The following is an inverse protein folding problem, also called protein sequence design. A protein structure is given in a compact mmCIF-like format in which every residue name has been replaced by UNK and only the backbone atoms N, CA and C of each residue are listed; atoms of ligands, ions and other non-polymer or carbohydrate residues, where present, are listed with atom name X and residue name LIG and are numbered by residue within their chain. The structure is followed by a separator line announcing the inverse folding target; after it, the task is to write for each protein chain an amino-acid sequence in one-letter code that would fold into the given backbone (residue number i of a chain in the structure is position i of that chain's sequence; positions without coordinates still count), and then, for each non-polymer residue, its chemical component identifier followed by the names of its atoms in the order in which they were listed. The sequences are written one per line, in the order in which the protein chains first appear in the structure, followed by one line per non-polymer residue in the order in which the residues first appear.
data_IF_724469228839
#
_entry.id   IF_724469228839
#
_cell.length_a   1.000
_cell.length_b   1.000
_cell.length_c   1.000
_cell.angle_alpha   90.00
_cell.angle_beta   90.00
_cell.angle_gamma   90.00
#
_symmetry.space_group_name_H-M   'P 1'
#
loop_
_entity.id
_entity.type
_entity.pdbx_description
1 polymer ?
#
# COMPACT_ATOMS: atom_id res chain seq x y z
N UNK A 1 -31.17 -7.75 -18.14
CA UNK A 1 -31.36 -6.85 -16.81
C UNK A 1 -31.42 -7.10 -15.16
N UNK A 2 -30.29 -7.56 -14.63
CA UNK A 2 -30.21 -7.69 -13.43
C UNK A 2 -29.46 -6.64 -12.78
N UNK A 3 -29.48 -5.77 -12.32
CA UNK A 3 -28.32 -4.82 -11.80
C UNK A 3 -27.95 -5.28 -10.08
N UNK A 4 -26.73 -5.50 -9.82
CA UNK A 4 -26.62 -5.89 -9.09
C UNK A 4 -26.52 -4.82 -7.51
N UNK A 5 -27.41 -4.61 -6.69
CA UNK A 5 -27.54 -4.12 -5.78
C UNK A 5 -26.35 -4.00 -5.13
N UNK A 6 -25.32 -3.63 -4.71
CA UNK A 6 -24.38 -3.38 -3.84
C UNK A 6 -24.96 -4.05 -2.36
N UNK A 7 -24.54 -4.86 -1.60
CA UNK A 7 -24.72 -5.82 -0.72
C UNK A 7 -24.48 -4.47 0.59
N UNK A 8 -25.97 -4.04 1.32
CA UNK A 8 -26.12 -3.39 2.40
C UNK A 8 -24.88 -4.07 3.61
N UNK A 9 -24.45 -4.83 3.87
CA UNK A 9 -23.56 -5.49 4.63
C UNK A 9 -22.60 -4.21 5.10
N UNK A 10 -21.40 -3.53 3.89
CA UNK A 10 -20.99 -3.09 4.11
C UNK A 10 -20.85 -1.40 4.58
N UNK A 11 -22.00 -0.97 4.73
CA UNK A 11 -22.13 0.08 5.79
C UNK A 11 -22.31 0.43 7.36
N UNK A 12 -22.40 -1.28 7.94
CA UNK A 12 -22.91 -1.57 9.37
C UNK A 12 -20.96 -1.07 10.37
N UNK A 13 -20.05 -1.37 9.71
CA UNK A 13 -19.00 -1.53 10.20
C UNK A 13 -17.96 -0.51 10.85
N UNK A 14 -18.30 1.30 9.59
CA UNK A 14 -17.67 2.47 9.94
C UNK A 14 -18.53 3.42 10.69
N UNK A 15 -20.15 2.98 11.18
CA UNK A 15 -21.17 4.44 11.54
C UNK A 15 -21.48 4.07 12.72
N UNK A 16 -20.76 3.31 13.73
CA UNK A 16 -20.98 3.29 15.08
C UNK A 16 -20.30 4.47 16.12
N UNK A 17 -20.63 5.68 15.75
CA UNK A 17 -20.47 6.81 16.55
C UNK A 17 -21.15 6.20 18.00
N UNK A 18 -20.35 6.47 18.97
CA UNK A 18 -20.86 6.16 20.16
C UNK A 18 -21.72 7.97 20.33
N UNK A 19 -22.77 7.27 20.79
CA UNK A 19 -24.08 8.39 21.29
C UNK A 19 -23.35 8.05 22.93
N UNK A 20 -23.41 9.75 22.90
CA UNK A 20 -23.18 10.00 24.63
C UNK A 20 -24.78 9.90 24.88
N UNK A 21 -24.14 8.89 25.95
CA UNK A 21 -25.66 8.92 27.28
C UNK A 21 -24.73 8.56 28.16
N UNK A 22 -24.70 9.78 29.36
CA UNK A 22 -24.09 9.55 30.82
C UNK A 22 -24.60 8.75 31.54
N UNK A 23 -23.88 7.62 31.94
CA UNK A 23 -24.46 7.26 33.21
C UNK A 23 -23.05 6.72 33.95
N UNK A 24 -22.54 7.04 34.86
CA UNK A 24 -21.54 6.93 36.04
C UNK A 24 -21.64 5.31 36.29
N UNK A 25 -20.21 4.58 35.43
CA UNK A 25 -20.02 3.27 36.04
C UNK A 25 -18.29 3.30 37.20
N UNK A 26 -18.17 2.98 38.01
CA UNK A 26 -17.15 2.61 38.63
C UNK A 26 -16.34 2.19 38.16
N UNK A 27 -15.07 2.94 38.10
CA UNK A 27 -13.32 2.70 37.56
C UNK A 27 -13.16 1.49 38.30
N UNK A 28 -12.96 0.05 37.36
CA UNK A 28 -12.13 -0.44 38.23
C UNK A 28 -10.57 -0.53 36.85
N UNK A 29 -9.83 0.32 37.91
CA UNK A 29 -8.65 0.98 36.83
C UNK A 29 -7.46 -0.13 36.81
N UNK A 30 -7.49 -1.70 35.74
CA UNK A 30 -6.04 -2.37 35.44
C UNK A 30 -5.83 -1.59 34.75
N UNK A 31 -5.03 -0.18 35.01
CA UNK A 31 -4.66 0.80 33.94
C UNK A 31 -2.94 0.03 33.67
N UNK A 32 -2.99 -0.48 32.17
CA UNK A 32 -1.78 -0.73 31.67
C UNK A 32 -0.77 0.57 31.92
N UNK A 33 0.05 0.49 32.58
CA UNK A 33 1.10 1.82 32.52
C UNK A 33 1.41 2.09 30.92
N UNK A 34 1.41 2.84 30.53
CA UNK A 34 2.20 3.71 29.33
C UNK A 34 3.03 3.78 29.14
N UNK A 35 4.18 3.08 28.47
CA UNK A 35 5.60 3.20 28.22
C UNK A 35 6.23 4.07 27.76
N UNK A 36 6.55 4.86 28.62
CA UNK A 36 6.53 6.46 29.08
C UNK A 36 8.13 6.76 28.74
N UNK A 37 8.23 6.55 27.44
CA UNK A 37 10.43 6.34 26.93
C UNK A 37 10.60 5.85 25.79
N UNK A 38 11.32 6.52 25.37
CA UNK A 38 11.88 6.09 23.65
C UNK A 38 11.78 4.75 23.59
N UNK A 39 11.15 3.90 22.56
CA UNK A 39 11.55 2.62 22.53
C UNK A 39 12.20 2.16 21.21
N UNK A 40 13.42 1.21 21.27
CA UNK A 40 13.86 0.55 20.25
C UNK A 40 13.09 -0.70 19.32
N UNK A 41 12.93 0.29 17.94
CA UNK A 41 12.14 -0.07 17.19
C UNK A 41 13.01 -0.95 15.39
N UNK A 42 12.47 -2.07 14.94
CA UNK A 42 12.83 -2.80 14.24
C UNK A 42 12.31 -2.70 13.09
N UNK A 43 11.84 -2.31 11.97
CA UNK A 43 11.79 -2.63 10.73
C UNK A 43 11.89 -3.41 10.24
N UNK A 44 11.54 -4.46 9.56
CA UNK A 44 12.15 -5.71 8.64
C UNK A 44 11.38 -5.33 6.87
N UNK A 45 11.61 -5.00 5.80
CA UNK A 45 11.50 -5.22 5.16
C UNK A 45 12.13 -5.81 3.58
N UNK A 46 10.88 -6.13 3.05
CA UNK A 46 12.56 -7.30 1.46
C UNK A 46 13.09 -6.07 0.87
N UNK A 47 12.94 -4.92 0.73
CA UNK A 47 14.21 -3.90 0.27
C UNK A 47 13.95 -2.56 1.62
N UNK A 48 15.02 -1.59 1.26
CA UNK A 48 14.97 -0.25 1.77
C UNK A 48 15.80 0.35 0.76
N UNK A 49 15.64 1.50 0.96
CA UNK A 49 16.09 2.40 0.20
C UNK A 49 17.59 2.77 0.36
N UNK A 50 18.87 2.24 -0.78
CA UNK A 50 18.10 3.39 -2.56
C UNK A 50 17.98 1.96 -3.04
N UNK A 51 17.39 0.78 -2.76
CA UNK A 51 16.67 0.22 -3.51
C UNK A 51 15.13 -0.24 -3.52
N UNK A 52 15.00 0.49 -4.25
CA UNK A 52 13.45 0.83 -4.60
C UNK A 52 12.68 0.11 -5.98
N UNK A 53 11.12 -0.85 -5.83
CA UNK A 53 11.06 -1.46 -6.70
C UNK A 53 9.72 -0.71 -6.75
N UNK A 54 8.84 -0.13 -5.61
CA UNK A 54 7.93 0.56 -5.28
C UNK A 54 7.66 1.40 -4.56
N UNK A 55 6.15 1.72 -4.30
CA UNK A 55 5.96 2.59 -3.37
C UNK A 55 5.92 2.29 -1.46
N UNK A 56 6.22 0.86 -1.26
CA UNK A 56 6.06 0.15 0.14
C UNK A 56 7.12 0.47 0.68
N UNK A 57 8.69 0.30 -0.13
CA UNK A 57 10.17 0.78 0.41
C UNK A 57 10.01 2.50 1.09
N UNK A 58 9.48 3.30 0.16
CA UNK A 58 9.24 4.59 0.64
C UNK A 58 8.32 4.53 1.64
N UNK A 59 7.46 3.98 1.88
CA UNK A 59 6.24 3.96 2.87
C UNK A 59 6.93 3.45 4.24
N UNK A 60 7.71 2.53 4.34
CA UNK A 60 8.78 1.65 5.20
C UNK A 60 9.92 3.44 5.73
N UNK A 61 10.44 3.88 4.50
CA UNK A 61 11.52 4.76 4.87
C UNK A 61 10.58 6.14 5.84
N UNK A 62 9.62 6.67 5.01
CA UNK A 62 9.18 7.40 5.53
C UNK A 62 8.32 7.25 7.31
N UNK A 63 8.23 6.53 7.49
CA UNK A 63 7.57 5.72 9.02
C UNK A 63 8.61 5.52 10.32
N UNK A 64 9.97 4.96 9.35
CA UNK A 64 11.21 5.10 10.07
C UNK A 64 11.45 6.20 10.52
N UNK A 65 11.71 7.33 9.82
CA UNK A 65 12.21 8.22 9.69
C UNK A 65 11.37 9.54 10.96
N UNK A 66 9.84 9.64 10.73
CA UNK A 66 9.06 10.01 11.63
C UNK A 66 9.09 9.34 13.04
N UNK A 67 9.14 8.36 12.91
CA UNK A 67 9.82 7.41 14.37
C UNK A 67 11.05 8.16 14.70
N UNK A 68 12.15 8.30 14.05
CA UNK A 68 13.07 9.23 14.41
C UNK A 68 13.15 10.46 15.21
N UNK A 69 12.25 11.01 14.26
CA UNK A 69 12.03 12.58 14.41
C UNK A 69 11.35 12.18 15.98
N UNK A 70 10.11 11.49 16.46
CA UNK A 70 9.48 11.72 17.94
C UNK A 70 10.36 11.07 19.04
N UNK A 71 11.57 10.73 18.82
CA UNK A 71 12.37 10.70 19.72
C UNK A 71 13.42 8.95 19.60
N UNK A 72 12.40 8.06 18.75
CA UNK A 72 12.50 6.96 19.02
C UNK A 72 14.21 6.35 18.40
N UNK A 73 14.39 5.00 19.44
CA UNK A 73 15.90 4.63 18.38
C UNK A 73 15.12 3.54 17.13
N UNK A 74 15.27 3.46 15.76
CA UNK A 74 14.99 3.10 14.89
C UNK A 74 15.99 2.34 13.97
N UNK A 75 16.10 1.13 13.50
CA UNK A 75 16.64 0.57 12.74
C UNK A 75 15.52 -0.12 11.53
N UNK A 76 16.45 -0.44 9.78
CA UNK A 76 15.43 -1.08 9.45
C UNK A 76 16.42 -2.08 9.07
N UNK A 77 16.16 -3.61 8.57
CA UNK A 77 16.61 -4.79 8.32
C UNK A 77 15.87 -4.84 6.79
N UNK A 78 16.81 -5.33 6.06
CA UNK A 78 16.11 -5.57 4.60
C UNK A 78 17.36 -6.76 4.07
N UNK A 79 17.27 -7.48 2.88
CA UNK A 79 17.70 -8.71 2.24
C UNK A 79 18.81 -7.27 1.40
N UNK A 80 19.84 -8.17 0.63
CA UNK A 80 20.59 -7.58 -0.19
C UNK A 80 21.32 -8.60 -1.04
N UNK A 81 21.98 -7.85 -2.58
CA UNK A 81 22.78 -9.19 -3.31
C UNK A 81 23.95 -10.11 -2.46
N UNK A 82 24.12 -9.07 -1.65
CA UNK A 82 25.74 -9.39 -0.99
C UNK A 82 25.20 -8.98 0.33
N UNK A 83 25.57 -9.18 1.83
CA UNK A 83 25.62 -8.10 2.66
C UNK A 83 26.54 -7.16 2.95
N UNK A 84 25.26 -5.89 3.49
CA UNK A 84 26.48 -4.92 3.30
C UNK A 84 26.54 -4.29 4.77
N UNK A 85 28.21 -3.38 5.30
CA UNK A 85 28.34 -2.98 6.43
C UNK A 85 26.91 -2.37 6.72
N UNK A 86 26.42 -2.23 8.06
CA UNK A 86 25.96 -1.29 8.67
C UNK A 86 25.81 0.26 8.32
N UNK A 87 25.20 0.49 8.09
CA UNK A 87 24.58 2.57 7.61
C UNK A 87 23.67 3.08 8.41
N UNK A 88 23.67 4.68 8.11
CA UNK A 88 22.55 5.37 8.74
C UNK A 88 22.31 5.55 7.66
N UNK A 89 20.72 6.40 7.55
CA UNK A 89 20.14 6.78 6.40
C UNK A 89 18.88 7.61 7.61
N UNK A 90 18.32 8.80 7.22
CA UNK A 90 17.44 9.64 7.88
C UNK A 90 17.75 9.17 9.55
N UNK A 91 19.02 9.08 10.14
CA UNK A 91 18.74 8.91 11.17
C UNK A 91 18.16 7.32 11.60
N UNK A 92 17.96 6.36 10.57
CA UNK A 92 17.65 5.12 10.79
C UNK A 92 18.81 4.19 10.59
N UNK A 93 18.86 3.49 11.51
CA UNK A 93 20.10 2.41 11.24
C UNK A 93 19.80 1.22 10.26
N UNK A 94 20.94 0.67 8.95
CA UNK A 94 19.66 -0.24 8.38
C UNK A 94 21.06 -1.24 8.27
N UNK A 95 20.12 -2.15 8.27
CA UNK A 95 20.70 -3.49 8.40
C UNK A 95 21.00 -4.03 6.68
N UNK A 96 21.63 -4.38 5.70
CA UNK A 96 21.64 -5.07 4.47
C UNK A 96 22.27 -6.66 4.70
N UNK A 97 21.02 -7.63 4.46
CA UNK A 97 21.36 -9.29 4.95
C UNK A 97 21.55 -9.65 3.69
N UNK A 98 22.12 -10.77 3.36
CA UNK A 98 22.22 -11.79 2.32
C UNK A 98 20.93 -12.06 2.28
N UNK A 99 20.09 -12.16 0.99
CA UNK A 99 19.10 -12.83 0.81
C UNK A 99 19.24 -14.65 0.62
N UNK A 100 19.99 -15.25 0.67
CA UNK A 100 20.27 -16.61 0.86
C UNK A 100 19.04 -17.35 -0.11
N UNK A 101 18.77 -16.50 -1.50
CA UNK A 101 17.64 -17.67 -2.29
C UNK A 101 18.33 -17.69 -3.78
N UNK A 102 17.49 -18.41 -3.98
CA UNK A 102 17.81 -19.20 -5.33
C UNK A 102 18.18 -18.29 -6.63
N UNK A 103 17.78 -17.16 -6.39
CA UNK A 103 17.80 -15.50 -7.33
C UNK A 103 17.39 -14.66 -6.96
N UNK A 104 18.31 -14.08 -7.25
CA UNK A 104 18.05 -12.14 -6.94
C UNK A 104 16.82 -11.61 -8.32
N UNK A 105 16.59 -10.48 -7.53
CA UNK A 105 15.80 -9.75 -8.16
C UNK A 105 15.47 -9.79 -9.37
N UNK A 106 16.47 -9.36 -10.24
CA UNK A 106 17.05 -8.91 -11.43
C UNK A 106 17.07 -10.26 -12.20
N UNK A 107 17.22 -11.67 -11.74
CA UNK A 107 17.77 -12.59 -12.16
C UNK A 107 16.24 -13.53 -12.28
N UNK A 108 15.14 -13.36 -11.88
CA UNK A 108 13.93 -14.01 -11.53
C UNK A 108 13.45 -14.11 -13.04
N UNK A 109 13.30 -13.07 -14.03
CA UNK A 109 12.99 -12.78 -15.15
C UNK A 109 13.30 -14.34 -16.30
N UNK A 110 15.05 -14.89 -16.15
CA UNK A 110 15.80 -15.39 -16.77
C UNK A 110 15.77 -17.14 -16.04
N UNK A 111 14.47 -17.11 -14.82
CA UNK A 111 14.48 -18.13 -14.25
C UNK A 111 13.69 -18.97 -15.05
N UNK A 112 13.82 -20.29 -15.29
CA UNK A 112 12.73 -21.36 -16.05
C UNK A 112 11.62 -21.10 -14.75
N UNK A 113 10.56 -21.80 -15.15
CA UNK A 113 8.64 -21.99 -14.86
C UNK A 113 8.93 -22.80 -13.31
N UNK A 114 9.95 -24.08 -13.93
CA UNK A 114 10.17 -24.73 -12.50
C UNK A 114 11.39 -24.71 -11.50
N UNK A 115 12.15 -23.60 -12.39
CA UNK A 115 12.98 -23.22 -11.37
C UNK A 115 12.46 -22.00 -10.24
N UNK A 116 11.77 -21.49 -10.81
CA UNK A 116 10.67 -20.39 -10.55
C UNK A 116 10.30 -20.92 -9.37
N UNK A 117 9.15 -21.70 -9.51
CA UNK A 117 8.38 -22.66 -8.35
C UNK A 117 8.98 -23.29 -7.20
N UNK A 118 9.86 -24.15 -7.59
CA UNK A 118 11.31 -24.63 -6.65
C UNK A 118 11.94 -23.64 -5.44
N UNK A 119 12.53 -22.26 -6.26
CA UNK A 119 12.85 -21.65 -5.20
C UNK A 119 11.94 -20.60 -4.71
N UNK A 120 10.54 -20.35 -4.78
CA UNK A 120 9.67 -20.41 -4.13
C UNK A 120 9.47 -21.16 -2.76
N UNK A 121 9.51 -22.43 -3.22
CA UNK A 121 9.36 -23.40 -2.36
C UNK A 121 10.01 -23.77 -1.41
N UNK A 122 11.33 -23.47 -1.76
CA UNK A 122 12.81 -23.53 -0.54
C UNK A 122 12.74 -22.11 0.28
N UNK A 123 12.38 -21.08 -0.30
CA UNK A 123 11.94 -19.23 -0.03
C UNK A 123 11.12 -19.75 1.55
N UNK A 124 10.63 -20.25 1.23
CA UNK A 124 9.63 -20.59 2.70
C UNK A 124 9.72 -20.68 3.58
N UNK A 125 11.10 -22.21 3.84
CA UNK A 125 11.88 -22.57 4.43
C UNK A 125 13.37 -22.08 4.73
N UNK A 126 13.37 -20.69 4.69
CA UNK A 126 15.30 -20.25 4.17
C UNK A 126 15.38 -19.97 6.03
N UNK A 127 15.88 -20.89 6.33
CA UNK A 127 16.58 -20.97 7.34
C UNK A 127 18.00 -19.76 7.70
N UNK A 128 18.87 -19.56 6.33
CA UNK A 128 19.94 -18.70 6.85
C UNK A 128 19.67 -17.44 6.89
N UNK A 129 18.66 -16.80 6.21
CA UNK A 129 17.70 -15.49 6.46
C UNK A 129 17.09 -15.18 7.72
N UNK A 130 16.76 -16.42 8.37
CA UNK A 130 16.00 -16.25 9.69
C UNK A 130 17.34 -16.25 10.57
N UNK A 131 17.91 -17.08 10.69
CA UNK A 131 19.41 -16.82 11.51
C UNK A 131 20.14 -15.64 11.38
N UNK A 132 20.29 -14.90 10.36
CA UNK A 132 20.78 -13.85 9.64
C UNK A 132 20.19 -12.59 10.51
N UNK A 133 18.99 -12.67 10.80
CA UNK A 133 17.96 -11.60 11.38
C UNK A 133 17.71 -11.56 12.16
N UNK A 134 17.71 -13.24 12.97
CA UNK A 134 18.69 -13.60 14.60
C UNK A 134 19.45 -12.36 14.99
N UNK A 135 21.09 -12.49 14.43
CA UNK A 135 22.23 -12.18 15.16
C UNK A 135 21.74 -10.43 14.47
N UNK A 136 20.65 -9.95 13.45
CA UNK A 136 20.62 -8.20 14.01
C UNK A 136 19.57 -8.03 15.54
N UNK A 137 18.75 -8.97 15.64
CA UNK A 137 17.94 -8.88 16.26
C UNK A 137 18.73 -9.06 17.59
N UNK A 138 19.77 -9.74 17.83
CA UNK A 138 21.09 -10.01 18.78
C UNK A 138 21.60 -8.57 19.12
N UNK A 139 22.17 -7.95 17.87
CA UNK A 139 22.83 -6.87 18.13
C UNK A 139 22.11 -5.22 18.55
N UNK A 140 20.58 -5.28 17.39
CA UNK A 140 20.29 -3.85 17.96
C UNK A 140 19.37 -4.20 19.04
N UNK A 141 18.75 -5.17 19.54
CA UNK A 141 17.93 -5.12 20.71
C UNK A 141 17.06 -4.61 20.88
N UNK A 142 15.96 -5.09 19.89
CA UNK A 142 14.62 -3.89 20.02
C UNK A 142 13.79 -4.79 20.42
N UNK A 143 12.75 -3.27 21.12
CA UNK A 143 11.59 -3.71 21.41
C UNK A 143 10.49 -4.50 21.20
N UNK A 144 10.26 -4.09 19.71
CA UNK A 144 9.17 -4.33 19.48
C UNK A 144 10.02 -4.47 17.66
N UNK A 145 9.16 -5.50 16.97
CA UNK A 145 9.74 -5.61 15.47
C UNK A 145 8.40 -5.71 14.57
N UNK A 146 8.80 -4.67 13.44
CA UNK A 146 7.52 -4.22 12.72
C UNK A 146 7.80 -4.90 11.28
N UNK A 147 6.81 -5.85 11.05
CA UNK A 147 7.69 -6.67 9.22
C UNK A 147 6.64 -5.91 8.23
N UNK A 148 7.20 -5.53 7.27
CA UNK A 148 6.13 -5.14 5.88
C UNK A 148 6.01 -6.08 4.99
N UNK A 149 6.87 -5.42 3.69
CA UNK A 149 6.59 -6.77 2.78
C UNK A 149 7.67 -7.56 3.14
N UNK A 150 7.47 -9.19 2.81
CA UNK A 150 8.17 -10.14 3.36
C UNK A 150 8.56 -10.90 1.35
N UNK A 151 8.29 -10.12 0.62
CA UNK A 151 8.71 -10.93 -0.14
C UNK A 151 10.16 -10.78 -0.44
N UNK A 152 10.53 -12.23 -1.09
CA UNK A 152 12.00 -13.19 -1.20
C UNK A 152 12.37 -12.99 0.20
N UNK A 153 11.70 -12.91 1.62
CA UNK A 153 12.06 -13.17 2.95
C UNK A 153 10.86 -13.98 3.76
N UNK A 154 12.11 -14.90 4.35
CA UNK A 154 11.37 -15.98 4.65
C UNK A 154 10.46 -15.62 6.01
N UNK A 155 8.68 -16.33 6.26
CA UNK A 155 7.93 -15.43 7.23
C UNK A 155 8.62 -16.70 8.81
N UNK A 156 9.65 -17.40 8.84
CA UNK A 156 10.35 -18.09 9.60
C UNK A 156 10.76 -16.70 10.55
N UNK A 157 11.38 -15.74 10.10
CA UNK A 157 12.18 -14.04 10.80
C UNK A 157 11.18 -14.16 12.19
N UNK A 158 9.86 -14.42 11.70
CA UNK A 158 8.54 -13.98 13.06
C UNK A 158 9.09 -15.08 13.97
N UNK A 159 9.33 -16.41 13.81
CA UNK A 159 9.70 -16.72 14.79
C UNK A 159 10.90 -16.86 15.61
N UNK A 160 12.04 -16.14 14.60
CA UNK A 160 13.25 -16.18 15.27
C UNK A 160 13.05 -14.40 16.51
N UNK A 161 12.23 -13.80 16.15
CA UNK A 161 11.45 -12.48 17.45
C UNK A 161 10.70 -12.94 18.10
N UNK A 162 10.02 -14.22 17.97
CA UNK A 162 8.82 -14.45 19.29
C UNK A 162 9.47 -15.44 19.95
N UNK A 163 10.69 -16.45 19.92
CA UNK A 163 11.80 -16.63 20.86
C UNK A 163 12.77 -16.10 21.72
N UNK A 164 12.77 -14.99 21.05
CA UNK A 164 13.67 -13.74 22.19
C UNK A 164 12.33 -13.00 22.88
N UNK A 165 11.07 -13.43 22.93
CA UNK A 165 10.24 -13.11 23.22
C UNK A 165 10.18 -11.36 23.11
N UNK A 166 10.10 -10.82 21.53
CA UNK A 166 10.21 -9.38 21.00
C UNK A 166 8.28 -9.79 20.31
N UNK A 167 7.29 -8.83 20.90
CA UNK A 167 6.80 -8.47 19.95
C UNK A 167 6.54 -8.04 18.68
N UNK A 168 5.38 -8.71 17.43
CA UNK A 168 5.52 -8.71 16.37
C UNK A 168 4.49 -8.08 15.76
N UNK A 169 4.74 -6.71 15.43
CA UNK A 169 3.45 -6.46 14.20
C UNK A 169 3.96 -6.75 12.79
N UNK A 170 2.83 -6.88 12.12
CA UNK A 170 2.73 -7.08 10.48
C UNK A 170 2.32 -6.35 9.62
N UNK A 171 2.41 -5.35 8.82
CA UNK A 171 2.01 -4.71 7.70
C UNK A 171 1.82 -5.05 6.84
N UNK A 172 0.38 -5.01 6.58
CA UNK A 172 0.19 -6.59 4.93
C UNK A 172 0.41 -4.91 4.16
N UNK A 173 1.09 -4.84 3.18
CA UNK A 173 0.94 -3.64 2.26
C UNK A 173 0.92 -4.48 0.87
N UNK A 174 1.21 -5.93 0.53
CA UNK A 174 0.85 -6.52 -0.41
C UNK A 174 0.19 -7.49 -0.13
N UNK A 175 -0.10 -8.69 -1.44
CA UNK A 175 -0.71 -10.05 -1.45
C UNK A 175 0.21 -11.47 -1.38
N UNK A 176 1.77 -10.84 -0.83
CA UNK A 176 3.01 -12.10 -0.94
C UNK A 176 2.94 -12.82 -0.08
N UNK A 177 1.99 -12.76 1.34
CA UNK A 177 1.79 -14.13 2.06
C UNK A 177 0.73 -14.77 1.65
N UNK A 178 -0.50 -14.43 0.68
CA UNK A 178 -1.23 -15.73 0.19
C UNK A 178 -1.17 -15.96 -1.24
N UNK A 179 -0.32 -15.18 -2.06
CA UNK A 179 -0.17 -15.17 -3.86
C UNK A 179 1.13 -15.47 -4.47
N UNK A 180 1.81 -15.97 -4.67
CA UNK A 180 3.15 -16.79 -5.21
C UNK A 180 3.67 -15.57 -5.97
N UNK A 181 2.95 -14.58 -6.67
CA UNK A 181 3.41 -13.29 -7.82
C UNK A 181 2.77 -12.05 -6.63
N UNK A 182 2.36 -12.50 -5.30
CA UNK A 182 1.83 -11.12 -4.60
C UNK A 182 1.06 -10.12 -5.19
N UNK A 183 0.46 -10.43 -6.23
CA UNK A 183 -0.82 -9.39 -6.86
C UNK A 183 -2.00 -10.34 -6.94
N UNK A 184 -2.12 -11.45 -6.53
CA UNK A 184 -3.63 -12.04 -6.95
C UNK A 184 -4.07 -11.82 -8.46
N UNK A 185 -3.19 -11.84 -9.53
CA UNK A 185 -3.43 -11.41 -10.56
C UNK A 185 -2.62 -12.42 -11.15
N UNK A 186 -4.02 -13.10 -12.26
CA UNK A 186 -3.30 -14.16 -13.33
C UNK A 186 -4.30 -14.19 -14.63
N UNK A 187 -3.12 -14.31 -15.83
CA UNK A 187 -3.57 -14.35 -17.27
C UNK A 187 -4.82 -13.35 -17.62
N UNK A 188 -4.40 -11.73 -17.36
CA UNK A 188 -5.18 -10.67 -17.29
C UNK A 188 -6.51 -10.70 -16.73
N UNK A 189 -6.82 -11.38 -15.50
CA UNK A 189 -7.87 -11.00 -14.54
C UNK A 189 -7.34 -11.35 -12.99
N UNK A 190 -8.21 -10.89 -12.18
CA UNK A 190 -7.66 -10.90 -11.14
C UNK A 190 -8.22 -12.33 -10.54
N UNK A 191 -8.00 -13.44 -9.32
CA UNK A 191 -7.99 -14.53 -9.15
C UNK A 191 -9.44 -14.44 -8.16
N UNK A 192 -10.44 -14.76 -8.29
CA UNK A 192 -11.58 -15.37 -8.20
C UNK A 192 -11.38 -16.73 -6.86
N UNK A 193 -10.44 -17.39 -7.09
CA UNK A 193 -10.47 -18.11 -5.75
C UNK A 193 -8.42 -18.23 -5.72
N UNK A 194 -8.60 -19.22 -4.55
CA UNK A 194 -7.49 -19.20 -3.92
C UNK A 194 -6.66 -20.39 -4.61
N UNK A 195 -5.98 -20.30 -5.10
CA UNK A 195 -5.32 -21.07 -6.45
C UNK A 195 -4.00 -22.43 -5.72
N UNK A 196 -4.12 -23.55 -5.93
CA UNK A 196 -3.53 -24.71 -5.15
C UNK A 196 -2.01 -24.88 -5.20
N UNK A 197 -1.62 -24.29 -6.30
CA UNK A 197 -0.28 -23.69 -6.61
C UNK A 197 0.48 -22.82 -5.23
N UNK A 198 -0.56 -21.41 -5.31
CA UNK A 198 -0.83 -20.39 -4.22
C UNK A 198 -1.06 -20.83 -2.65
N UNK A 199 -1.31 -21.77 -2.62
CA UNK A 199 -1.47 -22.75 -1.04
C UNK A 199 -0.38 -23.47 -0.68
N UNK A 200 0.03 -24.03 -1.64
CA UNK A 200 1.49 -24.93 -1.57
C UNK A 200 2.55 -23.68 -1.36
N UNK A 201 3.05 -23.20 -2.02
CA UNK A 201 3.89 -22.00 -1.97
C UNK A 201 4.28 -21.06 -1.08
N UNK A 202 2.56 -21.01 0.10
CA UNK A 202 2.48 -19.99 1.09
C UNK A 202 2.04 -20.85 2.42
N UNK A 203 2.42 -22.19 2.47
CA UNK A 203 2.07 -23.40 3.50
C UNK A 203 2.75 -22.71 4.80
N UNK A 204 4.28 -22.57 4.78
CA UNK A 204 4.87 -22.30 5.59
C UNK A 204 4.12 -20.89 6.43
N UNK A 205 3.42 -20.13 5.31
CA UNK A 205 3.20 -18.27 6.38
C UNK A 205 1.85 -18.59 7.03
N UNK A 206 0.99 -19.93 6.75
CA UNK A 206 -0.20 -19.95 7.43
C UNK A 206 0.09 -20.67 8.57
N UNK A 207 1.51 -20.56 9.08
CA UNK A 207 1.83 -21.93 10.05
C UNK A 207 2.38 -20.72 11.17
N UNK A 208 3.42 -19.93 10.72
CA UNK A 208 4.26 -18.76 10.89
C UNK A 208 3.14 -17.48 11.38
N UNK A 209 2.50 -17.20 10.89
CA UNK A 209 1.50 -15.98 10.99
C UNK A 209 1.08 -16.02 12.16
N UNK A 210 0.93 -17.16 13.15
CA UNK A 210 0.63 -17.41 14.61
C UNK A 210 1.67 -16.85 15.64
N UNK A 211 2.60 -16.27 14.96
CA UNK A 211 3.78 -15.56 16.30
C UNK A 211 3.70 -13.98 15.70
N UNK A 212 2.75 -13.56 15.09
CA UNK A 212 2.37 -12.24 14.86
C UNK A 212 1.09 -12.05 16.22
N UNK A 213 1.84 -10.51 16.67
CA UNK A 213 1.13 -10.22 18.06
C UNK A 213 0.04 -8.92 17.73
N UNK A 214 0.10 -8.53 16.72
CA UNK A 214 -0.91 -7.38 15.47
C UNK A 214 -0.62 -7.47 14.28
N UNK A 215 -1.83 -6.88 13.75
CA UNK A 215 -1.63 -6.72 12.36
C UNK A 215 -1.75 -5.23 12.06
N UNK A 216 -1.25 -4.48 11.28
CA UNK A 216 -1.54 -3.40 10.71
C UNK A 216 -2.25 -3.68 9.23
N UNK A 217 -3.01 -2.99 8.56
CA UNK A 217 -2.93 -3.01 6.81
C UNK A 217 -3.40 -1.68 6.48
N UNK A 218 -2.74 -1.46 4.95
CA UNK A 218 -3.31 -0.05 4.18
C UNK A 218 -4.45 0.19 3.96
N UNK A 219 -5.41 -1.13 4.45
CA UNK A 219 -6.98 -0.53 3.63
C UNK A 219 -7.51 -2.18 3.96
N UNK A 220 -9.04 -1.82 3.94
CA UNK A 220 -9.71 -2.75 4.87
C UNK A 220 -10.59 -3.68 4.07
N UNK A 221 -10.10 -3.98 2.43
CA UNK A 221 -10.30 -4.78 1.63
C UNK A 221 -8.80 -5.74 1.47
N UNK A 222 -7.97 -5.23 1.79
CA UNK A 222 -6.80 -6.44 1.74
C UNK A 222 -6.61 -6.90 2.90
N UNK A 223 -7.01 -6.33 4.16
CA UNK A 223 -7.11 -6.96 5.67
C UNK A 223 -7.92 -8.32 5.67
N UNK A 224 -9.32 -7.73 5.08
CA UNK A 224 -9.67 -8.47 4.73
C UNK A 224 -10.12 -9.83 3.72
N UNK A 225 -9.32 -9.48 2.98
CA UNK A 225 -8.75 -10.92 1.84
C UNK A 225 -7.65 -12.09 2.68
N UNK A 226 -6.82 -10.94 3.63
CA UNK A 226 -5.77 -12.42 4.44
C UNK A 226 -6.58 -12.76 4.88
N UNK A 227 -7.59 -12.14 6.05
CA UNK A 227 -8.33 -13.03 7.19
C UNK A 227 -8.94 -14.11 6.60
N UNK A 228 -9.93 -13.81 5.55
CA UNK A 228 -10.58 -14.82 4.43
C UNK A 228 -10.08 -15.74 4.12
N UNK A 229 -8.72 -16.12 3.84
CA UNK A 229 -7.87 -16.83 3.59
C UNK A 229 -6.88 -17.58 4.80
N UNK A 230 -7.55 -17.24 6.33
CA UNK A 230 -6.58 -17.71 7.16
C UNK A 230 -5.52 -17.33 8.06
N UNK A 231 -5.27 -16.08 7.64
CA UNK A 231 -4.34 -15.65 7.80
C UNK A 231 -4.75 -14.05 8.81
N UNK A 232 -3.66 -14.67 10.10
CA UNK A 232 -4.04 -13.33 11.37
C UNK A 232 -5.44 -13.58 11.60
N UNK A 233 -6.62 -14.85 11.39
CA UNK A 233 -7.69 -15.03 11.86
C UNK A 233 -7.81 -15.48 12.96
N UNK A 234 -6.52 -15.53 14.48
CA UNK A 234 -6.72 -15.98 15.82
C UNK A 234 -6.27 -15.04 16.60
N UNK A 235 -6.11 -13.32 15.61
CA UNK A 235 -5.67 -12.04 16.25
C UNK A 235 -7.09 -11.58 17.01
N UNK A 236 -7.18 -11.19 17.74
CA UNK A 236 -8.60 -10.20 18.10
C UNK A 236 -8.67 -8.82 17.39
N UNK A 237 -10.00 -8.92 17.23
CA UNK A 237 -10.49 -7.56 16.77
C UNK A 237 -9.87 -6.40 16.29
N UNK A 238 -9.40 -5.67 17.78
CA UNK A 238 -8.44 -4.86 18.35
C UNK A 238 -6.98 -4.69 17.68
N UNK A 239 -6.68 -6.40 17.53
CA UNK A 239 -4.80 -6.35 17.17
C UNK A 239 -4.84 -6.23 15.55
N UNK A 240 -6.33 -6.12 14.86
CA UNK A 240 -6.22 -5.70 13.34
C UNK A 240 -6.26 -4.39 12.95
N UNK A 241 -5.64 -3.80 12.42
CA UNK A 241 -6.19 -2.08 12.81
C UNK A 241 -5.59 -1.76 10.79
N UNK A 242 -6.61 -0.84 10.16
CA UNK A 242 -6.24 -0.19 9.48
C UNK A 242 -5.31 0.69 9.93
N UNK A 243 -4.26 1.21 9.31
CA UNK A 243 -3.56 2.13 8.95
C UNK A 243 -3.31 2.73 7.64
N UNK A 244 -3.39 4.06 7.33
CA UNK A 244 -3.05 4.30 5.86
C UNK A 244 -1.49 4.54 5.97
N UNK A 245 -1.03 4.41 4.16
CA UNK A 245 0.04 5.30 4.57
C UNK A 245 0.47 6.83 4.69
N UNK A 246 1.56 6.91 5.51
CA UNK A 246 1.92 8.18 5.38
C UNK A 246 2.40 8.60 3.61
N UNK A 247 1.68 10.23 3.23
CA UNK A 247 1.95 10.68 2.62
C UNK A 247 2.78 11.80 2.07
N UNK A 248 3.76 12.36 1.87
CA UNK A 248 4.36 13.50 1.18
C UNK A 248 4.50 13.50 -0.10
N UNK A 249 4.13 14.57 -0.93
CA UNK A 249 4.57 15.39 -2.44
C UNK A 249 5.86 15.93 -2.33
N UNK A 250 6.84 15.42 -1.82
CA UNK A 250 8.54 16.45 -2.51
C UNK A 250 8.05 17.52 -3.11
N UNK A 251 8.42 18.29 -2.81
CA UNK A 251 8.56 19.77 -3.85
C UNK A 251 7.23 20.00 -4.68
N UNK A 252 6.20 19.37 -3.53
CA UNK A 252 4.67 19.50 -3.83
C UNK A 252 4.31 20.81 -3.24
N UNK A 253 3.04 21.91 -3.71
CA UNK A 253 2.92 23.07 -3.46
C UNK A 253 1.57 23.36 -3.77
N UNK A 254 0.20 22.93 -2.87
CA UNK A 254 -0.99 23.04 -3.49
C UNK A 254 -1.48 23.94 -3.60
N UNK A 255 -0.64 25.43 -2.73
CA UNK A 255 -1.24 26.31 -2.90
C UNK A 255 -0.78 27.19 -3.63
N UNK A 256 0.55 26.73 -4.51
CA UNK A 256 1.00 27.10 -5.92
C UNK A 256 0.08 26.69 -7.10
N UNK A 257 -0.18 25.35 -6.89
CA UNK A 257 -0.91 24.67 -7.45
C UNK A 257 -2.46 25.57 -8.11
N UNK A 258 -3.11 26.08 -7.19
CA UNK A 258 -4.61 26.49 -6.41
C UNK A 258 -4.04 28.13 -7.82
N UNK A 259 -2.94 28.69 -7.91
CA UNK A 259 -2.61 29.76 -8.52
C UNK A 259 -2.33 29.90 -9.97
N UNK A 260 -2.12 28.66 -10.39
CA UNK A 260 -1.79 28.25 -12.12
C UNK A 260 -3.31 28.89 -12.72
N UNK A 261 -3.29 29.50 -13.56
CA UNK A 261 -4.24 29.48 -14.31
C UNK A 261 -4.73 28.39 -15.69
N UNK A 262 -5.89 27.91 -15.94
CA UNK A 262 -5.90 27.28 -16.54
C UNK A 262 -7.20 27.25 -17.43
N UNK A 263 -7.78 28.49 -17.53
CA UNK A 263 -8.62 28.76 -18.06
C UNK A 263 -8.93 28.68 -19.66
N UNK A 264 -7.65 28.97 -20.37
CA UNK A 264 -7.22 29.02 -21.90
C UNK A 264 -7.00 27.24 -22.28
N UNK A 265 -6.74 26.41 -21.66
CA UNK A 265 -6.23 24.84 -21.83
C UNK A 265 -7.43 24.14 -22.01
N UNK A 266 -7.29 22.63 -22.15
CA UNK A 266 -8.28 21.78 -22.15
C UNK A 266 -8.06 21.07 -20.83
N UNK A 267 -9.36 20.57 -20.76
CA UNK A 267 -9.53 19.71 -19.02
C UNK A 267 -8.34 18.50 -19.40
N UNK A 268 -7.60 18.99 -18.40
CA UNK A 268 -6.45 17.85 -18.27
C UNK A 268 -6.79 16.69 -17.22
N UNK A 269 -6.70 15.55 -18.14
CA UNK A 269 -6.75 14.34 -17.48
C UNK A 269 -5.63 13.69 -16.87
N UNK A 270 -5.00 13.11 -16.19
CA UNK A 270 -3.87 12.55 -15.92
C UNK A 270 -3.85 10.53 -14.96
N UNK A 271 -2.79 10.33 -15.80
CA UNK A 271 -2.48 8.62 -15.09
C UNK A 271 -0.58 9.02 -14.33
N UNK A 272 -0.70 8.37 -13.26
CA UNK A 272 0.61 8.48 -12.64
C UNK A 272 0.77 6.87 -12.45
N UNK A 273 1.82 6.12 -13.20
CA UNK A 273 2.32 5.12 -12.13
C UNK A 273 3.41 3.86 -13.35
N UNK A 274 3.13 2.46 -13.07
CA UNK A 274 3.61 1.36 -13.93
C UNK A 274 2.40 1.21 -15.08
N UNK A 275 3.21 1.35 -15.91
CA UNK A 275 2.53 1.17 -17.32
C UNK A 275 2.22 -0.13 -17.30
N UNK A 276 1.43 -0.72 -17.68
CA UNK A 276 1.04 -2.11 -17.63
C UNK A 276 -0.60 -2.67 -17.88
N UNK A 277 -1.31 -3.88 -17.85
CA UNK A 277 -2.53 -4.34 -18.22
C UNK A 277 -3.38 -4.20 -17.10
N UNK A 278 -2.61 -4.47 -16.18
CA UNK A 278 -3.43 -4.52 -14.99
C UNK A 278 -3.55 -3.32 -14.08
N UNK A 279 -2.76 -2.17 -14.85
CA UNK A 279 -3.29 -1.02 -14.35
C UNK A 279 -4.02 -0.69 -14.82
N UNK A 280 -4.59 -0.98 -16.01
CA UNK A 280 -6.12 -0.61 -17.00
C UNK A 280 -5.96 0.19 -17.17
N UNK A 281 -4.51 0.99 -18.14
CA UNK A 281 -4.53 1.55 -19.10
C UNK A 281 -5.09 1.74 -20.44
N UNK A 282 -5.34 0.37 -20.86
CA UNK A 282 -6.29 -0.03 -22.27
C UNK A 282 -7.34 0.82 -22.18
N UNK A 283 -8.11 -0.07 -20.86
CA UNK A 283 -9.49 0.43 -20.54
C UNK A 283 -9.67 2.07 -20.94
N UNK A 284 -8.72 2.83 -19.66
CA UNK A 284 -8.57 4.29 -20.06
C UNK A 284 -8.84 4.68 -21.25
N UNK A 285 -7.98 4.55 -22.37
CA UNK A 285 -7.72 4.78 -23.84
C UNK A 285 -8.97 4.87 -24.38
N UNK A 286 -9.39 3.36 -23.86
CA UNK A 286 -11.01 3.05 -25.11
C UNK A 286 -11.89 3.95 -24.58
N UNK A 287 -11.88 4.49 -23.36
CA UNK A 287 -12.65 5.23 -22.71
C UNK A 287 -12.71 6.61 -23.18
N UNK A 288 -11.43 7.09 -23.70
CA UNK A 288 -11.28 7.98 -24.17
C UNK A 288 -11.72 8.26 -25.79
N UNK A 289 -11.68 6.83 -26.39
CA UNK A 289 -12.30 6.65 -27.28
C UNK A 289 -13.96 6.59 -27.67
N UNK A 290 -14.44 6.45 -26.81
CA UNK A 290 -15.76 6.41 -27.07
C UNK A 290 -16.27 7.58 -26.24
N UNK A 291 -15.47 9.01 -25.70
CA UNK A 291 -16.23 10.30 -25.57
C UNK A 291 -15.90 10.89 -26.47
N UNK A 292 -14.97 10.70 -27.70
CA UNK A 292 -14.59 11.00 -28.99
C UNK A 292 -13.91 12.31 -29.04
N UNK A 293 -13.94 13.02 -29.47
CA UNK A 293 -13.39 14.68 -29.79
C UNK A 293 -13.98 15.75 -29.02
N UNK A 294 -12.98 16.33 -27.93
CA UNK A 294 -13.56 17.81 -27.31
C UNK A 294 -12.40 18.14 -26.65
N UNK A 295 -12.89 19.03 -26.21
CA UNK A 295 -11.76 19.81 -25.26
C UNK A 295 -11.10 19.01 -24.35
N UNK A 296 -10.48 18.44 -24.45
CA UNK A 296 -10.08 17.28 -23.41
C UNK A 296 -7.96 17.11 -23.86
N UNK A 297 -7.65 16.66 -22.70
CA UNK A 297 -6.62 15.96 -23.03
C UNK A 297 -5.90 14.87 -21.74
N UNK A 298 -5.22 13.95 -22.49
CA UNK A 298 -5.07 12.91 -21.12
C UNK A 298 -3.20 12.93 -20.96
N UNK A 299 -2.45 12.89 -20.00
CA UNK A 299 -1.40 13.17 -19.81
C UNK A 299 -1.06 11.20 -19.29
N UNK A 300 -0.05 10.70 -20.07
CA UNK A 300 0.45 9.19 -19.50
C UNK A 300 1.17 9.26 -18.73
N UNK A 301 1.71 8.94 -17.43
CA UNK A 301 3.11 9.50 -16.66
C UNK A 301 3.61 8.05 -16.10
N UNK A 302 4.67 7.49 -16.17
CA UNK A 302 5.32 6.30 -15.88
C UNK A 302 6.72 5.30 -17.01
N UNK A 303 6.73 4.18 -16.39
CA UNK A 303 7.55 3.54 -16.97
C UNK A 303 6.87 1.96 -17.29
N UNK A 304 7.27 1.14 -18.22
CA UNK A 304 6.96 -0.22 -18.43
C UNK A 304 7.97 -1.01 -18.22
N UNK A 305 7.80 -2.39 -17.71
CA UNK A 305 8.75 -3.69 -18.27
C UNK A 305 9.42 -4.54 -18.92
N UNK A 306 8.01 -3.83 -19.77
CA UNK A 306 7.61 -4.61 -21.31
C UNK A 306 7.76 -3.69 -22.35
N UNK A 307 6.83 -4.03 -23.98
CA UNK A 307 6.13 -3.50 -24.46
C UNK A 307 4.90 -2.56 -24.14
N UNK A 308 4.74 -2.44 -22.88
CA UNK A 308 3.49 -1.65 -23.20
C UNK A 308 3.01 -0.72 -23.51
N UNK A 309 4.12 0.40 -22.94
CA UNK A 309 4.23 2.11 -23.59
C UNK A 309 3.67 1.73 -25.35
N UNK A 310 4.46 0.65 -26.08
CA UNK A 310 4.37 1.16 -27.67
C UNK A 310 3.20 0.38 -27.76
N UNK A 311 2.48 -0.34 -27.31
CA UNK A 311 1.50 -1.53 -27.57
C UNK A 311 0.48 0.00 -27.26
N UNK A 312 0.51 0.83 -25.87
CA UNK A 312 -0.71 1.28 -25.52
C UNK A 312 -0.58 3.14 -26.66
N UNK A 313 0.71 3.36 -26.65
CA UNK A 313 0.78 4.62 -27.70
C UNK A 313 0.20 4.22 -29.01
N UNK A 314 0.07 3.18 -29.84
CA UNK A 314 -0.41 3.15 -30.90
C UNK A 314 -2.15 2.91 -30.85
N UNK A 315 -2.21 1.88 -29.67
CA UNK A 315 -3.53 1.97 -28.89
C UNK A 315 -4.50 3.21 -28.81
N UNK A 316 -3.43 4.53 -28.32
CA UNK A 316 -3.79 6.05 -28.67
C UNK A 316 -3.92 6.87 -29.39
N UNK A 317 -3.65 5.99 -30.65
CA UNK A 317 -3.43 6.32 -31.97
C UNK A 317 -4.49 7.66 -32.60
N UNK A 318 -4.46 8.78 -32.65
CA UNK A 318 -5.63 9.69 -33.15
C UNK A 318 -6.51 10.35 -32.03
N UNK A 319 -6.12 10.05 -30.71
CA UNK A 319 -6.27 10.33 -29.46
C UNK A 319 -5.26 11.71 -28.78
N UNK A 320 -5.95 13.01 -28.26
CA UNK A 320 -4.80 13.72 -27.64
C UNK A 320 -4.56 12.90 -26.30
N UNK A 321 -4.04 11.89 -26.50
CA UNK A 321 -3.12 11.15 -25.06
C UNK A 321 -1.31 11.42 -24.82
N UNK A 322 -1.12 12.02 -24.68
CA UNK A 322 0.34 12.12 -24.30
C UNK A 322 1.24 11.03 -23.64
N UNK A 323 1.96 9.96 -23.91
CA UNK A 323 3.12 9.29 -22.74
C UNK A 323 4.24 10.11 -22.40
N UNK A 324 4.11 10.98 -21.40
CA UNK A 324 5.02 11.61 -20.87
C UNK A 324 6.75 10.97 -20.42
N UNK A 325 6.59 9.64 -19.98
CA UNK A 325 7.55 8.77 -20.05
C UNK A 325 7.63 9.06 -18.28
N UNK A 326 8.80 9.12 -17.22
CA UNK A 326 8.46 9.29 -16.11
C UNK A 326 9.23 10.78 -15.48
N UNK A 327 8.19 10.95 -14.55
CA UNK A 327 7.34 12.19 -14.02
C UNK A 327 7.88 12.64 -12.89
N UNK A 328 8.34 13.35 -12.20
CA UNK A 328 8.32 14.18 -10.77
C UNK A 328 6.37 14.49 -10.03
N UNK A 329 6.02 13.46 -9.26
CA UNK A 329 4.69 13.78 -8.70
C UNK A 329 4.00 15.39 -8.74
N UNK A 330 4.74 15.66 -8.15
CA UNK A 330 4.24 17.18 -8.07
C UNK A 330 4.31 17.77 -9.18
N UNK A 331 5.29 17.83 -10.11
CA UNK A 331 5.01 18.60 -11.53
C UNK A 331 4.30 17.93 -12.13
N UNK A 332 3.64 17.04 -12.33
CA UNK A 332 2.58 15.87 -12.84
C UNK A 332 1.21 16.58 -12.10
N UNK A 333 1.02 16.34 -11.46
CA UNK A 333 -0.44 16.84 -10.22
C UNK A 333 -0.08 17.88 -10.70
N UNK A 334 0.67 18.83 -10.98
CA UNK A 334 0.45 20.34 -10.72
C UNK A 334 -0.03 20.46 -12.28
N UNK A 335 0.62 19.74 -13.31
CA UNK A 335 -0.46 20.06 -14.38
C UNK A 335 -1.66 19.52 -15.14
N UNK A 336 -2.28 18.72 -14.39
CA UNK A 336 -3.21 17.83 -14.49
C UNK A 336 -4.55 18.46 -13.88
N UNK A 337 -5.87 18.30 -14.02
CA UNK A 337 -7.26 19.05 -13.30
C UNK A 337 -7.90 17.54 -12.66
N UNK A 338 -7.69 16.42 -13.04
CA UNK A 338 -8.47 14.95 -12.21
C UNK A 338 -7.28 13.78 -12.70
N UNK A 339 -6.63 13.22 -11.71
CA UNK A 339 -6.15 11.85 -11.77
C UNK A 339 -7.09 10.74 -11.75
N UNK A 340 -6.17 9.81 -13.06
CA UNK A 340 -7.18 8.60 -13.12
C UNK A 340 -6.60 7.42 -12.69
N UNK A 341 -7.56 6.47 -12.08
CA UNK A 341 -6.60 5.32 -11.31
C UNK A 341 -7.55 4.02 -11.40
N UNK A 342 -7.36 3.85 -13.12
CA UNK A 342 -8.36 2.49 -13.53
C UNK A 342 -7.99 1.14 -13.95
N UNK A 343 -7.43 1.00 -12.09
CA UNK A 343 -7.24 -0.68 -12.02
C UNK A 343 -7.76 -1.94 -11.63
N UNK A 344 -7.54 -2.66 -12.99
CA UNK A 344 -8.36 -3.77 -12.36
C UNK A 344 -7.59 -4.62 -11.38
N UNK A 345 -6.37 -5.03 -11.04
CA UNK A 345 -5.58 -4.97 -9.85
C UNK A 345 -6.48 -4.73 -8.71
N UNK A 346 -6.87 -5.16 -7.90
CA UNK A 346 -7.21 -5.25 -6.37
C UNK A 346 -5.63 -4.14 -5.59
N UNK A 347 -5.54 -3.11 -5.99
CA UNK A 347 -4.49 -2.22 -5.44
C UNK A 347 -4.39 -2.15 -3.90
N UNK A 348 -3.96 -2.36 -2.81
CA UNK A 348 -4.12 -2.65 -1.78
C UNK A 348 -4.21 -1.13 -1.41
N UNK A 349 -3.34 -0.12 -1.57
CA UNK A 349 -3.59 1.47 -1.35
C UNK A 349 -2.69 1.70 -2.30
N UNK A 350 -3.54 2.57 -3.25
CA UNK A 350 -2.42 2.97 -4.25
C UNK A 350 -2.12 4.94 -3.94
N UNK A 351 -0.58 4.63 -4.08
CA UNK A 351 0.05 5.80 -3.67
C UNK A 351 -0.21 7.51 -3.76
N UNK A 352 -0.59 7.22 -5.22
CA UNK A 352 -1.16 7.96 -6.19
C UNK A 352 -2.10 9.06 -5.91
N UNK A 353 -3.07 8.30 -5.37
CA UNK A 353 -4.51 9.15 -4.76
C UNK A 353 -3.79 9.88 -3.53
N UNK A 354 -3.31 9.66 -2.77
CA UNK A 354 -2.99 10.34 -1.53
C UNK A 354 -1.82 11.64 -1.85
N UNK A 355 -1.12 11.55 -3.00
CA UNK A 355 -0.59 12.09 -3.56
C UNK A 355 -0.87 13.35 -4.21
N UNK A 356 -2.34 12.76 -5.40
CA UNK A 356 -2.80 13.62 -5.94
C UNK A 356 -4.15 14.84 -4.80
N UNK A 357 -4.57 13.92 -3.60
CA UNK A 357 -5.44 14.36 -2.78
C UNK A 357 -4.29 15.96 -2.13
N UNK A 358 -3.49 15.35 -1.57
CA UNK A 358 -2.23 15.89 -1.44
C UNK A 358 -2.09 17.33 -1.96
N UNK A 359 -2.24 17.37 -3.12
CA UNK A 359 -2.10 18.49 -4.51
C UNK A 359 -2.90 18.72 -4.51
N UNK A 360 -3.94 18.70 -3.90
CA UNK A 360 -5.90 18.67 -4.12
C UNK A 360 -6.36 18.56 -5.70
N UNK A 361 -6.15 17.69 -6.24
CA UNK A 361 -5.90 17.12 -7.37
C UNK A 361 -7.35 15.41 -6.97
N UNK A 362 -8.74 15.91 -7.80
CA UNK A 362 -9.42 14.81 -7.52
C UNK A 362 -9.53 13.66 -8.12
N UNK A 363 -10.21 12.77 -7.92
CA UNK A 363 -9.52 11.01 -8.85
C UNK A 363 -10.89 10.14 -9.02
N UNK A 364 -10.36 10.34 -10.49
CA UNK A 364 -11.60 9.06 -10.83
C UNK A 364 -11.16 7.60 -11.02
N UNK A 365 -11.65 6.74 -9.77
CA UNK A 365 -10.93 5.46 -9.40
C UNK A 365 -11.72 4.58 -10.03
N UNK A 366 -11.05 3.33 -10.18
CA UNK A 366 -11.65 1.80 -10.59
C UNK A 366 -12.07 1.20 -8.86
N UNK A 367 -13.55 0.75 -9.26
CA UNK A 367 -13.81 -0.01 -8.18
C UNK A 367 -13.30 -1.21 -7.53
N UNK A 368 -12.07 -1.32 -7.25
CA UNK A 368 -11.26 -2.01 -7.21
C UNK A 368 -10.17 -2.51 -6.29
N UNK A 369 -10.22 -3.14 -5.21
CA UNK A 369 -8.90 -3.07 -3.77
C UNK A 369 -9.28 -2.00 -2.61
N UNK A 370 -8.32 -1.17 -2.48
CA UNK A 370 -8.62 -0.24 -1.51
C UNK A 370 -8.93 0.73 -2.06
N UNK A 371 -9.07 0.77 -3.33
CA UNK A 371 -9.46 2.31 -4.46
C UNK A 371 -10.89 2.85 -3.57
N UNK A 372 -11.58 2.61 -3.61
CA UNK A 372 -13.07 3.29 -3.29
C UNK A 372 -13.64 3.55 -1.70
N UNK A 373 -12.55 2.47 -0.91
CA UNK A 373 -12.19 3.34 0.70
C UNK A 373 -11.35 4.68 0.33
N UNK A 374 -10.32 5.15 0.07
CA UNK A 374 -9.74 6.12 -0.37
C UNK A 374 -10.92 7.60 -1.50
N UNK A 375 -11.51 7.08 -2.28
CA UNK A 375 -12.32 7.89 -3.03
C UNK A 375 -13.35 8.37 -1.90
N UNK A 376 -13.62 7.23 -1.32
CA UNK A 376 -14.60 7.77 -0.54
C UNK A 376 -16.43 7.34 -0.44
N UNK A 377 -17.25 7.18 0.24
CA UNK A 377 -18.47 7.15 0.09
C UNK A 377 -19.38 8.30 -0.63
N UNK A 378 -19.02 9.24 -0.02
CA UNK A 378 -19.50 10.99 -0.38
C UNK A 378 -19.04 11.17 -1.97
N UNK A 379 -18.10 10.18 -2.54
CA UNK A 379 -17.51 10.63 -3.95
C UNK A 379 -17.87 9.61 -4.82
N UNK A 380 -18.84 8.85 -4.10
CA UNK A 380 -19.06 7.34 -5.06
C UNK A 380 -19.60 7.38 -6.88
N UNK A 381 -19.68 8.76 -6.92
CA UNK A 381 -20.05 9.32 -8.72
C UNK A 381 -18.61 9.17 -9.07
N UNK A 382 -17.30 9.44 -8.61
CA UNK A 382 -16.21 9.70 -9.04
C UNK A 382 -15.81 7.70 -9.24
N UNK A 383 -16.24 6.71 -9.03
CA UNK A 383 -15.94 5.52 -8.70
C UNK A 383 -16.65 4.89 -9.91
N UNK A 384 -15.74 4.00 -11.23
CA UNK A 384 -16.19 2.99 -11.74
C UNK A 384 -16.12 1.56 -11.72
N UNK A 385 -16.82 0.43 -12.96
CA UNK A 385 -16.56 -0.40 -12.65
C UNK A 385 -15.03 -0.95 -13.20
N UNK A 386 -14.41 -1.70 -12.38
CA UNK A 386 -12.88 -2.10 -12.79
C UNK A 386 -13.24 -2.67 -14.42
N UNK A 387 -12.62 -2.29 -15.77
CA UNK A 387 -12.55 -2.82 -16.61
C UNK A 387 -13.66 -2.49 -17.71
N UNK A 388 -14.51 -1.75 -17.59
CA UNK A 388 -15.48 -1.06 -18.12
C UNK A 388 -15.26 0.16 -18.60
N UNK A 389 -15.08 0.21 -19.46
CA UNK A 389 -14.70 1.41 -20.56
C UNK A 389 -16.27 2.56 -20.67
N UNK A 390 -16.94 1.57 -20.75
CA UNK A 390 -18.38 2.54 -21.43
C UNK A 390 -18.90 3.19 -19.85
N UNK A 391 -18.58 2.35 -18.55
CA UNK A 391 -19.17 3.15 -16.91
C UNK A 391 -17.37 4.60 -17.28
N UNK A 392 -16.63 4.27 -17.33
CA UNK A 392 -15.31 5.45 -17.30
C UNK A 392 -15.16 6.31 -18.24
N UNK A 393 -16.10 6.30 -19.67
CA UNK A 393 -16.49 6.70 -20.66
C UNK A 393 -17.96 8.17 -19.76
N UNK A 394 -18.65 6.84 -18.93
CA UNK A 394 -19.59 8.39 -18.49
C UNK A 394 -19.19 8.82 -17.39
N UNK A 395 -18.03 8.87 -16.97
CA UNK A 395 -17.46 9.71 -15.40
C UNK A 395 -16.92 10.34 -16.12
N UNK A 396 -15.96 10.34 -17.03
CA UNK A 396 -15.26 11.07 -18.02
C UNK A 396 -15.95 12.32 -19.12
N UNK A 397 -17.19 12.07 -19.11
CA UNK A 397 -17.99 12.87 -19.77
C UNK A 397 -18.42 13.51 -18.70
N UNK A 398 -19.28 13.12 -17.79
CA UNK A 398 -20.15 14.21 -16.86
C UNK A 398 -18.70 14.64 -16.23
N UNK A 399 -17.56 14.72 -16.06
CA UNK A 399 -16.36 15.54 -15.09
C UNK A 399 -16.02 16.73 -16.46
N UNK A 400 -16.28 16.38 -17.87
CA UNK A 400 -15.76 17.98 -18.75
C UNK A 400 -17.51 18.52 -18.83
N UNK A 401 -18.81 17.95 -18.50
CA UNK A 401 -19.61 18.76 -18.90
C UNK A 401 -19.60 19.58 -17.60
N UNK A 402 -19.31 19.31 -15.84
CA UNK A 402 -19.04 20.16 -14.96
C UNK A 402 -18.52 21.13 -14.96
N UNK A 403 -17.11 21.12 -15.89
CA UNK A 403 -16.28 21.85 -15.93
C UNK A 403 -15.24 21.89 -14.68
N UNK A 404 -14.11 22.70 -14.59
CA UNK A 404 -12.97 23.07 -13.65
C UNK A 404 -13.45 23.57 -12.27
N UNK A 405 -14.81 24.27 -12.79
CA UNK A 405 -15.29 25.53 -11.47
C UNK A 405 -15.67 24.35 -10.41
N UNK A 406 -16.87 23.25 -11.17
CA UNK A 406 -17.28 22.37 -10.12
C UNK A 406 -16.60 20.70 -9.89
N UNK A 407 -15.01 20.83 -10.13
CA UNK A 407 -14.78 19.99 -9.48
C UNK A 407 -14.33 19.71 -7.79
N UNK A 408 -14.58 18.86 -7.42
CA UNK A 408 -14.33 18.74 -5.76
C UNK A 408 -13.07 18.90 -5.39
N UNK A 409 -13.10 19.89 -4.30
CA UNK A 409 -11.78 20.61 -3.34
C UNK A 409 -11.46 19.72 -2.32
N UNK A 410 -10.28 19.95 -1.89
CA UNK A 410 -9.70 19.02 -0.79
C UNK A 410 -10.75 18.96 0.38
N UNK A 411 -11.46 19.57 0.44
CA UNK A 411 -12.72 19.07 1.67
C UNK A 411 -12.96 17.91 1.21
N UNK A 412 -13.71 17.05 -0.08
CA UNK A 412 -13.93 16.30 -0.63
C UNK A 412 -13.34 15.11 -0.22
N UNK A 413 -11.88 15.71 0.31
CA UNK A 413 -11.18 14.18 0.72
C UNK A 413 -10.38 14.09 1.48
N UNK A 414 -10.58 15.48 2.49
CA UNK A 414 -10.07 15.65 3.93
C UNK A 414 -9.90 14.13 4.80
N UNK A 415 -11.11 13.17 4.83
CA UNK A 415 -10.71 11.73 5.51
C UNK A 415 -9.68 11.04 4.93
N UNK A 416 -8.95 11.11 3.98
CA UNK A 416 -7.87 10.62 3.48
C UNK A 416 -6.66 11.52 3.95
N UNK A 417 -6.51 12.72 3.18
CA UNK A 417 -5.34 13.57 4.09
C UNK A 417 -4.90 13.97 5.69
N UNK A 418 -5.89 14.19 6.20
CA UNK A 418 -6.10 13.66 7.58
C UNK A 418 -5.01 12.43 8.32
N UNK A 419 -5.69 11.26 7.77
CA UNK A 419 -5.15 10.19 8.03
C UNK A 419 -4.24 9.86 7.84
N UNK A 420 -3.64 10.38 6.53
CA UNK A 420 -2.23 9.71 5.44
C UNK A 420 -1.33 11.01 6.09
N UNK A 421 -1.47 12.46 7.43
CA UNK A 421 -0.14 12.87 7.66
C UNK A 421 0.68 12.11 8.48
N UNK A 422 2.19 11.97 8.43
CA UNK A 422 3.49 11.16 8.65
C UNK A 422 2.82 11.45 10.00
N UNK A 423 2.65 12.39 11.05
CA UNK A 423 2.71 12.59 12.55
C UNK A 423 1.18 11.45 12.86
N UNK A 424 0.43 11.38 12.08
CA UNK A 424 -1.04 10.78 12.71
C UNK A 424 -0.66 9.32 12.57
N UNK A 425 -0.16 8.65 11.37
CA UNK A 425 0.12 7.49 11.26
C UNK A 425 1.50 7.54 11.93
N UNK A 426 2.57 7.80 12.15
CA UNK A 426 3.08 7.75 13.59
C UNK A 426 2.59 7.36 14.59
N UNK A 427 2.21 8.20 15.48
CA UNK A 427 0.66 8.53 16.06
C UNK A 427 0.39 6.70 16.77
N UNK A 428 -0.61 6.51 15.84
CA UNK A 428 -1.22 5.25 15.49
C UNK A 428 0.17 3.87 15.37
N UNK A 429 1.13 4.01 15.62
CA UNK A 429 1.79 2.75 14.94
C UNK A 429 2.21 2.58 16.90
N UNK A 430 2.76 4.28 16.91
CA UNK A 430 3.23 4.13 18.52
C UNK A 430 2.32 3.40 19.68
N UNK A 431 1.15 3.80 19.20
CA UNK A 431 0.00 3.28 20.80
C UNK A 431 -0.21 2.23 20.16
N UNK A 432 -0.16 1.20 18.98
CA UNK A 432 0.00 0.32 18.97
C UNK A 432 1.39 -0.68 19.67
N UNK A 433 2.26 0.31 19.23
CA UNK A 433 4.03 -0.90 19.95
C UNK A 433 3.69 -0.28 21.36
N UNK A 434 3.65 0.70 22.07
CA UNK A 434 3.42 0.86 23.37
C UNK A 434 2.63 -0.43 24.31
N UNK A 435 1.56 -0.60 23.59
CA UNK A 435 0.95 -1.62 23.92
C UNK A 435 0.92 -3.11 24.53
N UNK A 436 1.65 -3.63 22.82
CA UNK A 436 2.36 -4.67 23.27
C UNK A 436 3.74 -4.69 23.21
N UNK A 437 4.52 -3.54 23.83
CA UNK A 437 5.47 -3.92 24.83
C UNK A 437 4.71 -3.71 25.63
N UNK A 438 4.11 -2.86 26.48
CA UNK A 438 3.82 -2.94 27.86
C UNK A 438 2.93 -4.42 28.60
N UNK A 439 2.15 -5.07 27.47
CA UNK A 439 1.20 -6.26 27.84
C UNK A 439 2.61 -7.24 27.75
N UNK A 440 4.13 -7.15 26.88
CA UNK A 440 4.86 -8.48 27.14
C UNK A 440 6.06 -8.36 28.20
N UNK A 441 6.31 -6.88 28.87
CA UNK A 441 6.84 -6.71 29.77
C UNK A 441 6.29 -6.87 30.87
N UNK A 442 4.79 -6.79 31.27
CA UNK A 442 3.84 -7.19 32.19
C UNK A 442 4.14 -8.96 32.67
N UNK A 443 4.44 -9.51 31.25
CA UNK A 443 4.07 -11.24 31.39
C UNK A 443 5.24 -11.98 31.18
N UNK A 444 6.73 -10.86 31.36
CA UNK A 444 7.68 -11.65 31.60
C UNK A 444 8.15 -11.60 33.29
N UNK A 445 8.35 -12.98 33.39
CA UNK A 445 8.73 -13.37 35.41
C UNK A 445 9.85 -12.76 35.62
#
# INVERSE_FOLDING_TARGET
MITPTLSSTYVRILTEEPRSQGQDRPSDQGAARAVTGPLRILHLSALYPPYIVGGAERSVEHLAEELVAAGHTVAAACIAREPEPKSVRGGVTVYRMAHHNDFWLEDWPKATRFGRAWAKLKQQWNFAVAAEFGRVLDDFRPDIVNTHSLLDVSTLVWREAAKRGIPIVHTVCEYDLICGNAAMFRDGKPCDRWHLGCKVVNAAKQITNRSVDAVVSVGTEILKTHVDHGLFAHLAPERRRVIFYSCTVPDGDPAARRQIDRTDRPMTFGYLGRINTEKGVGTMIDAFRRIGPGDWRCLVAGQAMDDSIARFTAQAEGLPIEFVGWAKPADFLSAIDVLIVPSFWAEPSPRTIYEAYTMGVPVIGAASGGIPELVGEDNAEWLFTPGDDADLAARLRSVIARGRKDLPDERAFQHVIRESTSERVAEKYLDLYAELVAERRATRP
#
